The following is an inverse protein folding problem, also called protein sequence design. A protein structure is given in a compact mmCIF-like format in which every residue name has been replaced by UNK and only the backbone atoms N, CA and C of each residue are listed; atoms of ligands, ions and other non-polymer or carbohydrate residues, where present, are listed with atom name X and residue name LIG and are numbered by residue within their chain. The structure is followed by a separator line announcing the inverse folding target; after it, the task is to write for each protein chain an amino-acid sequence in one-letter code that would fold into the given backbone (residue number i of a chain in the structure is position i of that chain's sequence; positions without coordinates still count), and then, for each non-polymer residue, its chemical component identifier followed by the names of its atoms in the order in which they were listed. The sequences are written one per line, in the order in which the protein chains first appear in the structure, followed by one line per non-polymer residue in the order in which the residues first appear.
data_IF_927723353825
#
_entry.id   IF_927723353825
#
_cell.length_a   1.000
_cell.length_b   1.000
_cell.length_c   1.000
_cell.angle_alpha   90.00
_cell.angle_beta   90.00
_cell.angle_gamma   90.00
#
_symmetry.space_group_name_H-M   'P 1'
#
loop_
_entity.id
_entity.type
_entity.pdbx_description
1 polymer ?
#
# COMPACT_ATOMS: atom_id res chain seq x y z
N UNK A 1 0.75 -14.64 1.48
CA UNK A 1 1.45 -14.22 1.87
C UNK A 1 1.31 -12.86 3.18
N UNK A 2 2.49 -12.36 3.49
CA UNK A 2 1.54 -11.13 4.57
C UNK A 2 2.96 -10.14 4.58
N UNK A 3 2.65 -8.73 3.99
CA UNK A 3 3.68 -8.07 3.62
C UNK A 3 3.15 -6.74 4.89
N UNK A 4 3.91 -5.96 4.69
CA UNK A 4 3.84 -4.15 5.42
C UNK A 4 4.75 -3.40 4.51
N UNK A 5 3.61 -2.48 4.04
CA UNK A 5 4.07 -1.39 3.05
C UNK A 5 4.53 -0.15 3.40
N UNK A 6 5.50 0.42 3.17
CA UNK A 6 5.32 1.62 4.01
C UNK A 6 5.62 2.83 3.37
N UNK A 7 4.17 3.39 2.78
CA UNK A 7 3.67 4.55 1.63
C UNK A 7 4.17 5.91 1.78
N UNK A 8 4.39 6.54 1.02
CA UNK A 8 4.25 7.91 1.09
C UNK A 8 2.89 7.95 1.16
N UNK A 9 2.04 9.22 1.59
CA UNK A 9 0.99 9.85 1.49
C UNK A 9 1.51 11.36 1.58
N UNK A 10 0.60 12.21 0.77
CA UNK A 10 0.64 13.63 0.23
C UNK A 10 -0.70 13.86 -0.29
N UNK A 11 -1.50 14.72 0.41
CA UNK A 11 -2.52 15.15 -0.55
C UNK A 11 -2.17 16.26 -1.93
N UNK A 12 -1.80 16.48 -1.95
CA UNK A 12 -0.68 18.09 -2.60
C UNK A 12 0.35 18.25 -2.26
N UNK A 13 1.09 19.06 -3.23
CA UNK A 13 2.77 19.07 -3.08
C UNK A 13 2.74 20.25 -2.32
N UNK A 14 1.64 20.92 -1.55
CA UNK A 14 2.04 22.19 -1.01
C UNK A 14 1.87 21.24 0.76
N UNK A 15 0.89 20.07 1.11
CA UNK A 15 0.78 19.94 2.25
C UNK A 15 1.96 18.78 2.91
N UNK A 16 2.45 18.57 3.78
CA UNK A 16 3.15 17.43 4.13
C UNK A 16 3.02 16.42 4.56
N UNK A 17 3.87 15.74 3.59
CA UNK A 17 3.33 14.25 3.64
C UNK A 17 4.14 13.34 4.48
N UNK A 18 3.57 12.54 4.77
CA UNK A 18 3.90 11.46 5.77
C UNK A 18 4.12 9.82 5.26
N UNK A 19 4.57 8.96 5.78
CA UNK A 19 4.58 7.66 5.68
C UNK A 19 4.03 6.89 6.46
N UNK A 20 3.03 6.45 5.80
CA UNK A 20 1.90 5.79 6.54
C UNK A 20 2.21 3.75 6.12
N UNK A 21 1.58 3.13 7.17
CA UNK A 21 2.39 1.53 7.15
C UNK A 21 0.80 1.07 6.91
N UNK A 22 0.87 0.17 5.89
CA UNK A 22 -0.65 -0.70 5.20
C UNK A 22 -0.29 -2.43 5.16
N UNK A 23 -0.61 -2.99 6.21
CA UNK A 23 -0.94 -4.21 5.90
C UNK A 23 -1.52 -4.70 4.74
N UNK A 24 -0.88 -5.74 4.16
CA UNK A 24 -1.36 -6.74 3.01
C UNK A 24 -1.47 -8.47 2.90
N UNK A 25 -2.04 -8.89 3.70
CA UNK A 25 -2.65 -9.91 3.88
C UNK A 25 -3.01 -10.66 2.87
N UNK A 26 -2.62 -11.92 2.30
CA UNK A 26 -3.12 -13.16 2.22
C UNK A 26 -2.57 -12.85 0.07
N UNK A 27 -1.45 -11.94 0.14
CA UNK A 27 -1.00 -12.20 -1.49
C UNK A 27 -0.43 -13.39 -2.05
N UNK A 28 -0.61 -13.28 -3.10
CA UNK A 28 -0.09 -14.41 -3.93
C UNK A 28 0.92 -14.76 -4.23
N UNK A 29 1.97 -15.44 -4.16
CA UNK A 29 3.27 -15.61 -4.73
C UNK A 29 3.18 -15.12 -6.32
N UNK A 30 2.23 -15.58 -7.14
CA UNK A 30 2.15 -15.03 -8.40
C UNK A 30 1.55 -13.43 -8.78
N UNK A 31 0.65 -12.73 -7.95
CA UNK A 31 0.53 -11.60 -7.25
C UNK A 31 1.51 -10.29 -8.05
N UNK A 32 1.29 -9.50 -8.99
CA UNK A 32 2.47 -8.48 -9.14
C UNK A 32 2.72 -7.34 -7.85
N UNK A 33 3.26 -6.60 -8.17
CA UNK A 33 2.93 -5.51 -7.07
C UNK A 33 2.44 -4.25 -7.04
N UNK A 34 1.89 -4.11 -8.76
CA UNK A 34 0.58 -3.45 -8.52
C UNK A 34 -0.50 -3.81 -8.47
N UNK A 35 -1.24 -5.24 -9.04
CA UNK A 35 -2.35 -5.81 -8.11
C UNK A 35 -2.05 -6.16 -6.57
N UNK A 36 -1.38 -6.15 -6.04
CA UNK A 36 -1.00 -5.97 -4.15
C UNK A 36 -1.04 -4.62 -3.96
N UNK A 37 -1.09 -3.62 -4.57
CA UNK A 37 -1.45 -2.15 -4.14
C UNK A 37 -2.86 -2.23 -4.29
N UNK A 38 -3.73 -2.45 -5.35
CA UNK A 38 -4.89 -2.96 -5.77
C UNK A 38 -5.79 -3.57 -4.44
N UNK A 39 -5.44 -4.61 -3.99
CA UNK A 39 -6.11 -5.15 -3.25
C UNK A 39 -6.17 -4.30 -1.98
N UNK A 40 -4.86 -3.73 -1.60
CA UNK A 40 -4.33 -2.78 -0.37
C UNK A 40 -5.83 -1.57 -0.35
N UNK A 41 -5.27 -1.46 -1.18
CA UNK A 41 -6.57 -0.23 -1.47
C UNK A 41 -7.66 -0.44 -1.48
N UNK A 42 -8.60 -1.75 -1.96
CA UNK A 42 -10.03 -2.02 -1.68
C UNK A 42 -10.27 -2.37 -0.56
N UNK A 43 -9.00 -2.68 0.69
CA UNK A 43 -9.59 -2.79 2.08
C UNK A 43 -9.41 -1.53 2.74
N UNK A 44 -9.26 -0.13 2.32
CA UNK A 44 -8.52 0.89 3.07
C UNK A 44 -10.20 1.47 2.96
#
# INVERSE_FOLDING_TARGET
MNFQLRVWRQENAKSKGRFATYEAHNISPDTSFLEMLDIVNDEL
#
